data_IF_047630851679
#
_entry.id   IF_047630851679
#
_cell.length_a   1.000
_cell.length_b   1.000
_cell.length_c   1.000
_cell.angle_alpha   90.00
_cell.angle_beta   90.00
_cell.angle_gamma   90.00
#
_symmetry.space_group_name_H-M   'P 1'
#
loop_
_entity.id
_entity.type
_entity.pdbx_description
1 polymer ?
#
# COMPACT_ATOMS: atom_id res chain seq x y z
N UNK A 1 -2.72 12.35 8.71
CA UNK A 1 -3.80 11.29 9.24
C UNK A 1 -3.17 9.84 8.80
N UNK A 2 -4.01 9.77 8.79
CA UNK A 2 -4.27 8.14 8.07
C UNK A 2 -5.31 7.31 7.53
N UNK A 3 -6.03 8.02 6.79
CA UNK A 3 -6.67 7.94 5.26
C UNK A 3 -6.74 9.16 4.59
N UNK A 4 -6.99 9.83 4.64
CA UNK A 4 -7.85 10.90 3.87
C UNK A 4 -7.29 12.43 3.97
N UNK A 5 -6.22 12.78 2.01
CA UNK A 5 -5.17 13.78 2.51
C UNK A 5 -5.72 14.87 1.22
N UNK A 6 -5.42 15.88 1.04
CA UNK A 6 -5.08 17.04 -0.13
C UNK A 6 -3.53 17.12 -0.36
N UNK A 7 -3.35 17.38 -1.62
CA UNK A 7 -2.24 18.31 -1.59
C UNK A 7 -2.59 19.37 -2.57
N UNK A 8 -2.22 20.57 -2.08
CA UNK A 8 -2.47 21.78 -2.80
C UNK A 8 -1.12 22.42 -2.90
N UNK A 9 -0.74 23.89 -3.03
CA UNK A 9 0.41 24.30 -3.45
C UNK A 9 1.05 24.84 -2.91
N UNK A 10 0.81 24.80 -0.96
CA UNK A 10 1.37 24.57 0.14
C UNK A 10 2.57 23.39 0.90
N UNK A 11 1.43 22.18 0.48
CA UNK A 11 1.88 20.43 1.05
C UNK A 11 0.55 20.03 0.91
N UNK A 12 0.57 18.71 2.26
CA UNK A 12 -0.11 17.91 2.24
C UNK A 12 -0.95 17.85 3.52
N UNK A 13 -2.33 17.97 3.48
CA UNK A 13 -3.30 18.84 4.76
C UNK A 13 -4.19 17.22 4.67
N UNK A 14 -4.78 16.55 6.07
CA UNK A 14 -5.52 15.74 6.31
C UNK A 14 -7.05 16.25 6.34
N UNK A 15 -7.94 15.60 5.59
CA UNK A 15 -9.45 16.17 5.40
C UNK A 15 -9.88 15.81 6.63
N UNK A 16 -9.50 14.99 7.71
CA UNK A 16 -9.88 14.22 9.24
C UNK A 16 -9.65 14.87 10.50
N UNK A 17 -10.57 14.86 11.40
CA UNK A 17 -9.91 14.74 12.73
C UNK A 17 -9.31 14.03 13.85
N UNK A 18 -9.93 12.47 12.97
CA UNK A 18 -9.55 11.40 13.84
C UNK A 18 -8.76 10.53 12.76
N UNK A 19 -8.60 8.96 13.26
CA UNK A 19 -8.49 7.99 12.31
C UNK A 19 -9.25 6.95 13.01
N UNK A 20 -9.20 6.06 12.13
CA UNK A 20 -10.68 4.64 12.03
C UNK A 20 -10.08 3.40 11.70
N UNK A 21 -9.31 2.78 12.63
CA UNK A 21 -8.29 1.86 12.56
C UNK A 21 -8.42 0.56 12.54
N UNK A 22 -8.05 -0.66 11.61
CA UNK A 22 -8.98 -1.68 12.27
C UNK A 22 -7.69 -2.26 13.21
N UNK A 23 -8.73 -3.12 13.67
CA UNK A 23 -7.96 -4.25 15.06
C UNK A 23 -8.34 -5.23 15.35
N UNK A 24 -8.27 -5.55 13.92
CA UNK A 24 -8.28 -7.22 13.87
C UNK A 24 -6.80 -7.82 14.33
N UNK A 25 -6.86 -8.74 15.81
CA UNK A 25 -5.30 -9.01 15.79
C UNK A 25 -4.21 -7.40 16.46
N UNK A 26 -4.73 -6.86 16.65
CA UNK A 26 -4.61 -5.72 17.17
C UNK A 26 -3.68 -5.94 18.46
N UNK A 27 -2.26 -5.90 18.28
CA UNK A 27 -1.17 -6.17 19.92
C UNK A 27 -0.55 -4.71 19.68
N UNK A 28 -0.25 -5.20 21.29
CA UNK A 28 -0.01 -3.57 22.21
C UNK A 28 1.60 -3.74 21.76
N UNK A 29 2.21 -4.75 21.77
CA UNK A 29 4.08 -4.83 21.33
C UNK A 29 4.28 -4.44 19.50
N UNK A 30 3.30 -4.93 18.87
CA UNK A 30 3.61 -4.82 17.19
C UNK A 30 2.46 -3.15 17.20
N UNK A 31 1.73 -2.94 17.48
CA UNK A 31 1.23 -1.41 17.36
C UNK A 31 0.92 -0.81 18.81
N UNK A 32 1.59 -0.45 19.27
CA UNK A 32 1.72 0.37 20.78
C UNK A 32 0.69 1.55 20.69
N UNK A 33 0.62 2.47 19.80
CA UNK A 33 0.53 4.10 19.63
C UNK A 33 -0.94 4.60 19.47
N UNK A 34 -1.23 2.35 18.47
CA UNK A 34 -3.08 2.46 18.12
C UNK A 34 -3.56 1.92 19.29
N UNK A 35 -3.16 1.05 20.21
CA UNK A 35 -3.43 0.50 21.29
C UNK A 35 -3.37 1.12 22.45
N UNK A 36 -2.65 1.93 22.75
CA UNK A 36 -3.04 2.93 23.52
C UNK A 36 -3.75 4.25 23.31
N UNK A 37 -4.40 4.41 21.60
CA UNK A 37 -5.67 5.25 21.47
C UNK A 37 -6.78 4.49 21.66
N UNK A 38 -6.97 3.72 22.14
CA UNK A 38 -8.04 2.78 22.79
C UNK A 38 -8.14 3.48 24.13
N UNK A 39 -9.26 4.26 24.16
CA UNK A 39 -9.63 4.94 25.75
C UNK A 39 -10.71 5.47 25.86
N UNK A 40 -11.46 5.84 26.85
CA UNK A 40 -12.19 7.01 26.75
C UNK A 40 -12.53 7.77 25.69
N UNK A 41 -13.24 8.10 24.89
CA UNK A 41 -13.66 8.80 23.76
C UNK A 41 -13.31 8.37 22.53
N UNK A 42 -12.93 7.15 22.56
CA UNK A 42 -12.57 6.18 20.80
C UNK A 42 -13.91 5.12 21.32
N UNK A 43 -14.22 4.38 20.24
CA UNK A 43 -15.28 4.11 19.78
C UNK A 43 -14.86 2.73 19.03
N UNK A 44 -15.28 1.72 19.57
CA UNK A 44 -14.95 0.48 18.98
C UNK A 44 -16.38 -0.03 18.11
N UNK A 45 -16.26 -0.75 17.28
CA UNK A 45 -16.77 -1.35 15.94
C UNK A 45 -16.80 -2.81 16.01
N UNK A 46 -17.88 -3.62 16.21
CA UNK A 46 -17.97 -4.87 16.05
C UNK A 46 -16.52 -5.97 16.76
N UNK A 47 -16.28 -5.15 17.83
CA UNK A 47 -14.89 -5.89 18.47
C UNK A 47 -16.16 -6.82 19.51
N UNK A 48 -15.22 -7.68 19.68
CA UNK A 48 -15.99 -8.70 20.59
C UNK A 48 -15.47 -8.22 22.24
N UNK A 49 -16.19 -8.35 23.23
CA UNK A 49 -16.05 -8.14 24.24
C UNK A 49 -16.15 -9.15 25.38
N UNK A 50 -15.35 -9.45 26.50
CA UNK A 50 -14.77 -10.43 26.90
C UNK A 50 -15.77 -10.32 28.39
N UNK A 51 -16.09 -11.54 29.11
CA UNK A 51 -16.85 -11.04 30.53
C UNK A 51 -16.41 -10.79 31.20
N UNK A 52 -14.97 -10.11 31.13
CA UNK A 52 -14.14 -9.17 32.07
C UNK A 52 -14.14 -8.03 31.57
N UNK A 53 -14.84 -7.04 30.41
CA UNK A 53 -15.02 -6.32 29.67
C UNK A 53 -13.78 -5.67 28.71
N UNK A 54 -12.34 -6.86 28.83
CA UNK A 54 -11.69 -6.47 27.73
C UNK A 54 -12.28 -6.78 26.65
N UNK A 55 -11.54 -5.86 25.10
CA UNK A 55 -11.69 -6.57 24.26
C UNK A 55 -10.72 -7.70 24.07
N UNK A 56 -11.86 -8.54 23.14
CA UNK A 56 -10.85 -9.41 22.22
C UNK A 56 -10.58 -9.35 20.82
N UNK A 57 -9.36 -8.94 20.47
CA UNK A 57 -8.41 -8.18 18.92
C UNK A 57 -8.84 -9.60 18.25
N UNK A 58 -8.70 -10.72 18.62
CA UNK A 58 -8.32 -12.04 17.81
C UNK A 58 -9.70 -12.71 17.38
N UNK A 59 -10.65 -12.25 17.78
CA UNK A 59 -12.19 -12.53 18.05
C UNK A 59 -12.84 -11.88 16.50
N UNK A 60 -12.51 -13.11 14.91
CA UNK A 60 -13.00 -12.15 14.22
C UNK A 60 -14.58 -13.44 13.42
N UNK A 61 -15.16 -13.72 14.74
CA UNK A 61 -16.55 -14.63 14.31
C UNK A 61 -17.82 -13.36 13.51
N UNK A 62 -18.11 -11.99 13.85
CA UNK A 62 -18.96 -11.18 13.24
C UNK A 62 -18.19 -10.82 12.37
N UNK A 63 -16.88 -10.48 12.27
CA UNK A 63 -16.56 -10.31 10.83
C UNK A 63 -15.08 -9.79 11.14
N UNK A 64 -13.81 -10.00 10.00
CA UNK A 64 -12.28 -9.78 10.22
C UNK A 64 -11.98 -8.04 10.38
N UNK A 65 -12.90 -7.40 9.54
CA UNK A 65 -13.09 -5.60 9.49
C UNK A 65 -13.46 -5.27 10.76
N UNK A 66 -12.93 -5.52 12.07
CA UNK A 66 -13.51 -5.01 13.43
C UNK A 66 -12.12 -3.35 13.30
N UNK A 67 -12.82 -2.53 14.15
CA UNK A 67 -12.51 -1.18 13.75
C UNK A 67 -12.76 -0.59 15.13
N UNK A 68 -11.80 0.43 15.37
CA UNK A 68 -11.63 1.41 16.19
C UNK A 68 -11.81 2.92 15.49
N UNK A 69 -12.34 3.56 16.37
CA UNK A 69 -12.45 5.44 15.88
C UNK A 69 -11.86 6.01 17.15
N UNK A 70 -11.24 6.85 17.05
CA UNK A 70 -10.55 7.96 18.14
C UNK A 70 -10.17 9.21 17.81
N UNK A 71 -10.51 10.61 17.66
CA UNK A 71 -9.86 11.83 17.55
C UNK A 71 -8.16 11.67 17.69
N UNK A 72 -7.43 12.34 16.72
CA UNK A 72 -6.32 12.45 16.14
C UNK A 72 -5.62 12.20 17.95
N UNK A 73 -5.95 13.61 18.16
CA UNK A 73 -4.88 13.34 19.42
C UNK A 73 -4.77 12.50 20.47
N UNK A 74 -5.18 11.44 20.19
CA UNK A 74 -5.17 10.16 21.28
C UNK A 74 -3.59 9.63 20.30
N UNK A 75 -3.35 9.79 19.90
CA UNK A 75 -2.13 9.55 19.45
C UNK A 75 -1.21 10.98 19.76
N UNK A 76 0.09 10.44 20.87
CA UNK A 76 0.64 11.70 20.79
C UNK A 76 1.96 12.22 20.01
N UNK A 77 2.48 11.19 18.73
CA UNK A 77 3.46 11.67 17.73
C UNK A 77 2.62 12.75 16.74
N UNK A 78 1.99 13.50 16.70
CA UNK A 78 1.40 14.36 15.55
C UNK A 78 1.83 15.16 14.93
N UNK A 79 1.51 15.97 14.25
CA UNK A 79 1.25 17.16 13.91
C UNK A 79 0.56 18.07 14.90
N UNK A 80 0.84 19.18 15.29
CA UNK A 80 -0.70 20.01 15.71
C UNK A 80 -0.21 22.16 15.44
N UNK A 81 -0.50 22.75 15.20
CA UNK A 81 -2.23 22.85 16.12
C UNK A 81 -3.08 21.81 14.98
N UNK A 82 -2.12 22.15 13.55
CA UNK A 82 -3.20 21.40 12.23
C UNK A 82 -2.61 20.40 12.01
N UNK A 83 -3.25 19.31 11.27
CA UNK A 83 -2.68 18.46 10.74
C UNK A 83 -2.51 18.55 9.28
N UNK A 84 -0.71 19.60 8.94
CA UNK A 84 -0.64 19.43 7.40
C UNK A 84 0.59 19.28 7.82
N UNK A 85 1.32 19.00 6.67
CA UNK A 85 2.77 18.66 6.53
C UNK A 85 3.30 20.00 4.96
N UNK A 86 4.62 19.83 4.79
CA UNK A 86 5.65 20.42 3.59
C UNK A 86 5.04 19.05 2.32
N UNK A 87 5.27 19.38 0.96
CA UNK A 87 5.13 19.00 0.22
C UNK A 87 5.82 17.62 0.14
N UNK A 88 5.12 16.19 -0.05
CA UNK A 88 5.65 15.12 -0.30
C UNK A 88 7.22 14.40 -0.65
N UNK A 89 8.10 14.29 0.13
CA UNK A 89 9.21 13.69 -0.76
C UNK A 89 9.06 12.32 -1.25
N UNK A 90 8.07 11.28 -0.79
CA UNK A 90 8.36 10.15 -0.98
C UNK A 90 6.81 9.58 -0.62
N UNK A 91 6.69 9.14 -1.99
CA UNK A 91 5.26 8.68 -2.07
C UNK A 91 4.97 7.14 -2.43
N UNK A 92 4.45 6.55 -1.47
CA UNK A 92 4.67 4.82 -1.26
C UNK A 92 3.19 4.36 -1.84
N UNK A 93 2.99 3.76 -2.54
CA UNK A 93 1.91 2.85 -3.18
C UNK A 93 1.85 1.71 -2.57
N UNK A 94 0.94 1.58 -1.88
CA UNK A 94 1.00 0.03 -0.88
C UNK A 94 -0.18 -1.07 -1.89
N UNK A 95 -0.04 -1.82 -1.96
CA UNK A 95 -0.04 -3.09 -2.92
C UNK A 95 -0.35 -4.70 -2.18
N UNK A 96 -1.04 -5.03 -1.47
CA UNK A 96 -1.71 -6.10 -1.31
C UNK A 96 -1.38 -7.31 -2.11
N UNK A 97 -0.63 -7.72 -2.58
CA UNK A 97 -0.13 -8.47 -3.59
C UNK A 97 -0.29 -10.10 -3.52
N UNK A 98 -1.74 -11.36 -3.68
CA UNK A 98 -2.04 -12.42 -2.94
C UNK A 98 -1.80 -12.98 -4.05
N UNK A 99 -0.90 -12.55 -5.53
CA UNK A 99 -0.30 -13.68 -6.29
C UNK A 99 1.41 -14.09 -5.95
N UNK A 100 1.69 -13.51 -5.15
CA UNK A 100 3.30 -13.29 -4.50
C UNK A 100 4.38 -13.11 -5.59
N UNK A 101 3.85 -12.36 -6.40
CA UNK A 101 4.60 -11.86 -7.34
C UNK A 101 5.33 -10.64 -7.14
N UNK A 102 4.79 -9.74 -6.68
CA UNK A 102 5.56 -8.26 -6.85
C UNK A 102 6.83 -8.49 -5.75
N UNK A 103 7.65 -7.29 -5.45
CA UNK A 103 8.92 -7.59 -4.92
C UNK A 103 8.32 -6.42 -3.21
N UNK A 104 9.08 -7.06 -2.29
CA UNK A 104 8.84 -6.19 -1.22
C UNK A 104 8.77 -4.76 -1.24
N UNK A 105 9.79 -4.30 -2.50
CA UNK A 105 9.48 -2.59 -2.47
C UNK A 105 10.10 -2.64 -4.08
N UNK A 106 9.86 -1.64 -4.64
CA UNK A 106 10.53 -1.12 -6.10
C UNK A 106 10.88 0.52 -6.32
N UNK A 107 11.55 0.85 -6.74
CA UNK A 107 11.81 2.63 -6.95
C UNK A 107 11.05 2.73 -8.43
N UNK A 108 10.02 3.66 -8.82
CA UNK A 108 9.06 3.63 -9.68
C UNK A 108 9.96 4.93 -10.34
N UNK A 109 9.79 5.05 -11.54
CA UNK A 109 10.50 6.24 -12.38
C UNK A 109 8.19 6.46 -12.35
N UNK A 110 8.61 7.92 -12.74
CA UNK A 110 7.58 9.20 -12.91
C UNK A 110 6.13 8.20 -13.71
N UNK A 111 6.46 7.73 -14.91
CA UNK A 111 5.84 7.15 -16.22
C UNK A 111 5.23 5.56 -15.36
N UNK A 112 5.73 5.28 -14.55
CA UNK A 112 5.79 3.27 -14.06
C UNK A 112 4.85 4.11 -12.64
N UNK A 113 4.86 5.48 -11.98
CA UNK A 113 3.98 5.88 -10.86
C UNK A 113 2.40 6.06 -11.39
N UNK A 114 2.16 6.79 -12.43
CA UNK A 114 1.15 7.25 -13.25
C UNK A 114 0.62 5.50 -13.66
N UNK A 115 1.07 4.67 -14.28
CA UNK A 115 0.71 3.28 -14.76
C UNK A 115 0.39 2.60 -13.59
N UNK A 116 0.83 2.27 -12.51
CA UNK A 116 0.72 1.56 -10.83
C UNK A 116 -0.36 1.99 -10.48
N UNK A 117 -0.53 3.54 -10.17
CA UNK A 117 -1.34 4.12 -9.30
C UNK A 117 -2.95 4.25 -10.17
N UNK A 118 -2.72 4.64 -12.00
CA UNK A 118 -4.01 4.29 -12.32
C UNK A 118 -4.56 2.63 -12.56
N UNK A 119 -3.83 1.65 -12.05
CA UNK A 119 -3.94 0.38 -12.08
C UNK A 119 -4.72 0.28 -11.16
N UNK A 120 -3.51 0.59 -10.02
CA UNK A 120 -4.22 0.32 -8.49
C UNK A 120 -4.37 -0.79 -8.32
N UNK A 121 -2.99 -1.64 -8.46
CA UNK A 121 -3.63 -3.10 -8.63
C UNK A 121 -2.97 -3.63 -6.76
N UNK A 122 -3.81 -4.40 -5.95
CA UNK A 122 -3.89 -4.59 -4.60
C UNK A 122 -4.94 -5.78 -4.08
N UNK A 123 -4.89 -6.70 -2.78
CA UNK A 123 -6.43 -6.85 -2.85
C UNK A 123 -7.40 -6.30 -2.16
N UNK A 124 -8.50 -6.76 -2.41
CA UNK A 124 -9.40 -6.71 -0.97
C UNK A 124 -9.59 -7.46 0.16
N UNK A 125 -8.74 -7.49 1.38
CA UNK A 125 -8.80 -8.03 2.61
C UNK A 125 -10.32 -8.15 3.17
N UNK A 126 -10.63 -9.59 3.53
CA UNK A 126 -11.80 -10.26 4.36
C UNK A 126 -12.36 -8.99 5.07
N UNK A 127 -13.94 -8.68 4.79
CA UNK A 127 -14.56 -8.00 5.46
C UNK A 127 -14.76 -6.65 5.29
N UNK A 128 -13.65 -6.37 4.43
CA UNK A 128 -13.59 -4.55 3.73
C UNK A 128 -15.04 -4.10 3.03
N UNK A 129 -15.58 -5.26 2.28
CA UNK A 129 -16.87 -4.91 1.83
C UNK A 129 -17.90 -6.25 1.55
N UNK A 130 -19.20 -6.42 1.97
CA UNK A 130 -19.71 -7.55 2.09
C UNK A 130 -19.35 -8.82 0.82
N UNK A 131 -19.69 -9.94 1.34
CA UNK A 131 -19.36 -11.12 0.72
C UNK A 131 -17.82 -10.96 0.89
N UNK A 132 -16.71 -10.90 0.95
CA UNK A 132 -14.75 -11.05 0.68
C UNK A 132 -14.72 -11.66 2.27
N UNK A 133 -14.80 -12.49 1.90
CA UNK A 133 -13.88 -13.90 3.09
C UNK A 133 -12.64 -14.26 3.20
N UNK A 134 -11.84 -13.94 1.69
CA UNK A 134 -10.45 -14.43 1.75
C UNK A 134 -9.72 -13.12 0.71
N UNK A 135 -8.54 -13.16 0.81
CA UNK A 135 -8.00 -11.78 -0.15
C UNK A 135 -8.21 -12.33 -1.86
N UNK A 136 -8.68 -11.44 -2.24
CA UNK A 136 -9.64 -11.21 -3.57
C UNK A 136 -8.40 -10.34 -4.44
N UNK A 137 -7.81 -10.68 -5.23
CA UNK A 137 -6.77 -9.54 -6.22
C UNK A 137 -7.59 -9.06 -7.05
N UNK A 138 -7.52 -7.41 -6.85
CA UNK A 138 -8.46 -6.03 -7.54
C UNK A 138 -7.31 -5.56 -7.98
N UNK A 139 -8.04 -4.55 -9.47
CA UNK A 139 -7.92 -3.06 -9.72
C UNK A 139 -8.31 -2.20 -9.17
N UNK A 140 -8.60 -1.43 -8.09
CA UNK A 140 -9.16 -0.30 -7.68
C UNK A 140 -7.91 0.87 -7.67
N UNK A 141 -8.50 1.68 -8.98
CA UNK A 141 -7.62 2.81 -9.45
C UNK A 141 -7.53 4.24 -8.53
N UNK A 142 -6.51 4.18 -8.44
CA UNK A 142 -5.94 5.12 -7.67
C UNK A 142 -5.78 4.90 -5.98
N UNK A 143 -5.69 3.23 -6.00
CA UNK A 143 -5.80 2.86 -5.22
C UNK A 143 -6.86 3.16 -4.28
N UNK A 144 -8.08 3.75 -4.66
CA UNK A 144 -8.96 4.18 -3.84
C UNK A 144 -10.69 4.06 -4.91
N UNK A 145 -10.63 3.55 -5.49
CA UNK A 145 -11.89 3.32 -6.96
C UNK A 145 -13.23 3.64 -6.18
N UNK A 146 -13.53 3.11 -5.49
CA UNK A 146 -14.67 3.10 -4.85
C UNK A 146 -15.09 4.71 -4.55
N UNK A 147 -14.04 5.11 -4.14
CA UNK A 147 -14.30 6.86 -3.90
C UNK A 147 -14.36 8.01 -4.81
N UNK A 148 -13.87 7.57 -5.91
CA UNK A 148 -13.45 8.43 -6.66
C UNK A 148 -14.78 8.80 -7.55
N UNK A 149 -14.94 10.84 -7.56
CA UNK A 149 -16.09 11.39 -8.30
C UNK A 149 -15.47 11.70 -9.75
N UNK A 150 -14.44 11.90 -9.79
CA UNK A 150 -14.06 11.75 -11.62
C UNK A 150 -13.21 10.53 -12.17
N UNK A 151 -13.17 10.66 -13.35
CA UNK A 151 -12.26 9.72 -14.11
C UNK A 151 -10.91 9.34 -13.34
N UNK A 152 -10.28 8.39 -13.26
CA UNK A 152 -9.57 8.37 -12.44
C UNK A 152 -8.05 8.88 -12.88
N UNK A 153 -7.78 9.29 -14.14
CA UNK A 153 -7.16 9.76 -15.43
C UNK A 153 -6.76 10.94 -14.30
N UNK A 154 -7.95 11.92 -14.02
CA UNK A 154 -7.77 13.23 -13.88
C UNK A 154 -6.71 13.35 -12.11
N UNK A 155 -7.07 12.22 -11.63
CA UNK A 155 -6.32 12.11 -10.33
C UNK A 155 -5.05 11.83 -10.49
N UNK A 156 -4.55 10.86 -11.41
CA UNK A 156 -3.12 10.30 -11.62
C UNK A 156 -2.70 11.48 -12.37
N UNK A 157 -3.23 12.42 -13.37
CA UNK A 157 -2.21 13.39 -13.68
C UNK A 157 -2.02 14.53 -12.94
N UNK A 158 -2.99 14.73 -11.86
CA UNK A 158 -3.09 15.83 -10.75
C UNK A 158 -1.46 15.31 -9.83
N UNK A 159 -1.65 13.96 -9.28
CA UNK A 159 -0.08 13.36 -8.83
C UNK A 159 0.96 13.29 -9.64
N UNK A 160 1.06 13.69 -10.64
CA UNK A 160 2.07 13.11 -11.28
C UNK A 160 2.57 15.06 -11.49
N UNK A 161 1.64 15.65 -11.77
CA UNK A 161 2.21 17.57 -11.48
C UNK A 161 2.85 17.63 -10.48
N UNK A 162 2.16 16.85 -9.32
CA UNK A 162 2.66 17.64 -7.81
C UNK A 162 4.22 16.71 -7.70
N UNK A 163 3.99 15.10 -7.95
CA UNK A 163 5.44 14.85 -8.07
C UNK A 163 6.85 15.02 -8.62
N UNK A 164 6.14 15.92 -9.98
CA UNK A 164 7.46 16.60 -10.92
C UNK A 164 7.94 17.73 -10.42
N UNK A 165 6.67 18.73 -9.97
CA UNK A 165 6.81 19.60 -9.35
C UNK A 165 8.09 20.33 -7.87
N UNK A 166 7.36 18.60 -7.38
CA UNK A 166 8.64 18.51 -5.81
C UNK A 166 9.68 17.78 -5.71
N UNK A 167 9.97 17.01 -7.06
CA UNK A 167 10.97 15.93 -7.10
C UNK A 167 10.36 14.96 -6.67
N UNK A 168 9.29 14.59 -5.83
CA UNK A 168 8.86 13.59 -5.02
C UNK A 168 9.54 12.24 -5.71
N UNK A 169 9.57 10.68 -5.14
CA UNK A 169 9.98 9.75 -5.33
C UNK A 169 8.93 9.05 -5.12
N UNK A 170 9.18 7.92 -6.04
CA UNK A 170 7.65 6.70 -6.06
C UNK A 170 8.21 5.65 -5.79
N UNK A 171 7.54 5.01 -4.97
CA UNK A 171 7.85 3.44 -4.44
C UNK A 171 6.87 3.01 -4.47
N UNK A 172 6.56 1.66 -4.87
CA UNK A 172 5.71 0.13 -4.44
C UNK A 172 6.48 -0.29 -3.71
N UNK A 173 5.54 -0.81 -2.77
CA UNK A 173 5.81 -1.29 -1.60
C UNK A 173 4.92 -2.60 -1.56
N UNK A 174 4.80 -4.31 -1.22
CA UNK A 174 4.40 -5.35 -1.41
C UNK A 174 4.04 -5.50 0.34
N UNK A 175 2.72 -5.30 1.00
CA UNK A 175 2.65 -5.47 2.17
C UNK A 175 1.39 -6.95 2.14
N UNK A 176 1.43 -7.33 1.39
CA UNK A 176 0.68 -9.05 0.69
C UNK A 176 1.69 -10.02 0.71
N UNK A 177 1.78 -11.10 0.05
CA UNK A 177 2.16 -11.68 0.15
C UNK A 177 3.55 -12.58 -0.40
N UNK A 178 4.42 -13.42 0.04
CA UNK A 178 5.27 -14.01 -1.00
C UNK A 178 4.79 -15.34 -1.75
N UNK A 179 6.20 -15.60 -2.63
CA UNK A 179 5.58 -16.86 -3.23
C UNK A 179 5.44 -18.32 -2.16
N UNK A 180 6.42 -18.34 -1.05
CA UNK A 180 5.48 -19.22 -0.08
C UNK A 180 4.33 -18.98 0.21
N UNK A 181 3.41 -17.95 -0.19
CA UNK A 181 2.00 -17.82 0.41
C UNK A 181 2.07 -17.61 2.08
N UNK A 182 2.97 -16.47 2.45
CA UNK A 182 3.07 -16.06 4.06
C UNK A 182 3.35 -14.87 3.11
N UNK A 183 2.38 -14.19 4.25
CA UNK A 183 2.60 -12.47 4.22
C UNK A 183 3.74 -12.06 4.56
N UNK A 184 3.96 -10.90 3.82
CA UNK A 184 5.46 -9.93 4.03
C UNK A 184 5.23 -9.22 5.65
N UNK A 185 6.46 -9.98 6.33
CA UNK A 185 6.46 -9.59 7.40
C UNK A 185 6.76 -8.33 7.91
N UNK A 186 5.77 -7.67 8.76
CA UNK A 186 5.48 -6.10 9.37
C UNK A 186 7.12 -5.72 9.78
N UNK A 187 8.05 -6.29 10.71
CA UNK A 187 9.47 -6.03 10.49
C UNK A 187 9.72 -5.56 9.37
N UNK A 188 10.16 -6.60 8.54
CA UNK A 188 10.83 -6.23 6.74
C UNK A 188 10.57 -4.80 6.25
N UNK A 189 9.02 -4.69 6.53
CA UNK A 189 7.74 -3.81 5.89
C UNK A 189 8.51 -2.23 6.41
N UNK A 190 8.34 -2.95 7.93
CA UNK A 190 8.85 -1.36 8.37
C UNK A 190 10.52 -0.79 8.06
N UNK A 191 11.34 -1.85 7.90
CA UNK A 191 12.54 -1.60 7.78
C UNK A 191 12.47 -0.53 5.94
N UNK A 192 11.89 -1.68 5.53
CA UNK A 192 11.81 -0.87 4.12
C UNK A 192 11.54 0.43 4.15
N UNK A 193 9.69 0.66 4.92
CA UNK A 193 9.96 2.12 5.28
C UNK A 193 11.24 3.07 5.58
N UNK A 194 11.60 2.42 6.61
CA UNK A 194 12.66 3.26 7.07
C UNK A 194 13.82 3.20 6.23
N UNK A 195 13.96 2.59 5.80
CA UNK A 195 15.25 2.61 4.16
C UNK A 195 14.44 3.63 3.14
N UNK A 196 13.40 3.79 2.88
CA UNK A 196 12.76 4.68 1.72
C UNK A 196 13.01 6.13 2.62
N UNK A 197 12.29 6.39 3.52
CA UNK A 197 12.34 7.73 4.18
C UNK A 197 13.61 8.27 5.07
N UNK A 198 14.96 7.18 5.38
CA UNK A 198 16.22 7.61 5.14
C UNK A 198 16.76 7.91 4.11
N UNK A 199 16.40 7.24 2.87
CA UNK A 199 16.89 7.36 1.53
C UNK A 199 18.42 6.64 1.04
N UNK A 200 18.12 5.43 2.41
CA UNK A 200 19.21 4.49 2.32
C UNK A 200 19.33 3.37 0.55
N UNK A 201 17.48 3.10 1.08
CA UNK A 201 17.52 2.72 -0.72
C UNK A 201 18.35 3.24 -1.89
N UNK A 202 18.41 4.83 -2.21
CA UNK A 202 18.73 5.24 -3.34
C UNK A 202 20.19 4.39 -3.38
N UNK A 203 21.29 4.33 -2.42
CA UNK A 203 22.26 3.98 -2.66
C UNK A 203 22.55 2.41 -2.68
N UNK A 204 21.39 1.69 -2.85
CA UNK A 204 21.09 0.33 -2.84
C UNK A 204 21.73 0.32 -4.90
N UNK A 205 22.30 -0.62 -5.17
CA UNK A 205 21.98 -1.21 -6.27
C UNK A 205 21.00 -1.86 -6.77
N UNK A 206 20.55 -1.81 -7.92
CA UNK A 206 19.52 -2.22 -7.85
C UNK A 206 19.11 -3.28 -9.53
N UNK A 207 18.43 -3.74 -9.46
CA UNK A 207 18.09 -5.21 -10.57
C UNK A 207 16.31 -5.38 -11.55
N UNK A 208 16.54 -5.21 -12.41
CA UNK A 208 15.68 -5.20 -13.15
C UNK A 208 14.12 -6.53 -12.74
N UNK A 209 13.12 -6.49 -12.28
CA UNK A 209 12.49 -7.18 -12.45
C UNK A 209 11.70 -8.05 -13.50
N UNK A 210 12.05 -9.29 -14.62
CA UNK A 210 11.30 -9.44 -15.55
C UNK A 210 10.00 -9.09 -15.19
N UNK A 211 9.65 -8.78 -16.63
CA UNK A 211 8.15 -8.66 -17.28
C UNK A 211 7.95 -6.98 -16.52
N UNK A 212 8.26 -6.98 -15.32
CA UNK A 212 7.66 -5.99 -14.82
C UNK A 212 8.73 -4.03 -15.36
N UNK A 213 9.87 -4.85 -15.29
CA UNK A 213 10.74 -3.40 -15.31
C UNK A 213 10.79 -2.88 -14.14
N UNK A 214 10.50 -3.38 -13.04
CA UNK A 214 10.54 -2.80 -11.27
C UNK A 214 12.19 -2.62 -11.76
N UNK A 215 12.70 -1.43 -10.58
CA UNK A 215 14.07 -1.19 -10.12
C UNK A 215 13.75 -1.53 -8.74
N UNK A 216 14.24 -3.32 -8.17
CA UNK A 216 14.84 -3.59 -7.19
C UNK A 216 15.55 -3.46 -6.32
N UNK A 217 15.84 -3.07 -4.99
CA UNK A 217 17.14 -2.69 -4.38
C UNK A 217 17.86 -3.95 -3.92
N UNK A 218 18.79 -4.52 -4.30
CA UNK A 218 19.52 -5.68 -3.85
C UNK A 218 20.23 -5.95 -2.28
N UNK A 219 19.57 -4.84 -1.81
CA UNK A 219 20.27 -5.29 -0.36
C UNK A 219 19.29 -4.26 0.44
N UNK A 220 18.83 -4.23 1.35
CA UNK A 220 18.36 -2.91 2.23
C UNK A 220 19.14 -3.30 3.93
N UNK A 221 19.64 -2.01 4.34
CA UNK A 221 19.50 -2.18 5.92
C UNK A 221 18.48 -2.59 6.90
N UNK A 222 18.63 -4.01 7.61
CA UNK A 222 17.59 -4.25 8.55
C UNK A 222 16.41 -5.14 7.20
N UNK A 223 17.05 -5.31 6.59
CA UNK A 223 15.96 -6.47 5.18
C UNK A 223 17.03 -7.75 5.06
N UNK A 224 16.72 -8.78 5.11
CA UNK A 224 17.48 -9.89 4.71
C UNK A 224 17.37 -9.77 3.32
N UNK A 225 18.54 -9.55 2.64
CA UNK A 225 18.62 -9.73 1.16
C UNK A 225 17.78 -10.62 0.14
N UNK A 226 17.73 -11.68 0.49
CA UNK A 226 17.41 -12.70 -0.06
C UNK A 226 15.80 -12.47 -0.34
N UNK A 227 15.03 -12.12 0.12
CA UNK A 227 13.29 -11.88 0.57
C UNK A 227 13.11 -10.30 -0.63
N UNK A 228 14.38 -9.70 -1.11
CA UNK A 228 13.85 -8.66 -2.16
C UNK A 228 13.89 -9.05 -3.18
N UNK A 229 13.88 -9.69 -3.80
CA UNK A 229 13.90 -10.81 -4.71
C UNK A 229 12.83 -11.49 -4.80
N UNK A 230 11.60 -11.31 -5.34
CA UNK A 230 10.28 -12.28 -5.18
C UNK A 230 10.71 -13.72 -5.74
N UNK A 231 11.58 -14.05 -6.58
CA UNK A 231 11.84 -15.27 -7.08
C UNK A 231 12.43 -16.30 -6.33
N UNK A 232 12.98 -15.73 -5.05
CA UNK A 232 13.96 -16.31 -4.20
C UNK A 232 12.73 -17.17 -3.16
N UNK A 233 11.83 -16.30 -3.12
CA UNK A 233 10.51 -17.44 -1.91
C UNK A 233 9.75 -18.73 -2.71
N UNK A 234 10.18 -18.57 -4.06
CA UNK A 234 9.50 -20.06 -4.63
C UNK A 234 10.56 -21.07 -4.67
N UNK A 235 10.00 -22.24 -4.53
CA UNK A 235 10.82 -23.40 -4.58
C UNK A 235 11.53 -23.27 -6.17
N UNK A 236 10.86 -23.21 -6.61
CA UNK A 236 11.51 -23.40 -8.30
C UNK A 236 10.71 -22.28 -8.81
N UNK A 237 12.36 -21.71 -9.82
CA UNK A 237 11.91 -20.23 -10.35
C UNK A 237 10.72 -20.47 -11.71
N UNK A 238 10.58 -21.43 -12.08
CA UNK A 238 9.49 -21.37 -13.23
C UNK A 238 8.38 -21.29 -12.31
N UNK A 239 7.75 -21.80 -10.92
CA UNK A 239 6.56 -21.12 -10.61
C UNK A 239 6.35 -19.69 -10.36
N UNK A 240 7.72 -18.53 -10.15
CA UNK A 240 7.37 -16.86 -10.46
C UNK A 240 6.85 -17.23 -11.75
N UNK A 241 7.77 -17.39 -12.77
CA UNK A 241 6.97 -17.20 -13.94
C UNK A 241 6.01 -17.57 -14.23
N UNK A 242 5.56 -18.55 -14.44
CA UNK A 242 4.09 -18.76 -14.38
C UNK A 242 3.36 -17.66 -13.59
N UNK A 243 3.44 -17.28 -12.63
CA UNK A 243 2.68 -16.40 -11.84
C UNK A 243 2.44 -14.78 -12.09
N UNK A 244 3.70 -14.59 -12.66
CA UNK A 244 4.18 -13.59 -13.57
C UNK A 244 3.42 -13.20 -14.60
N UNK A 245 3.20 -14.26 -15.26
CA UNK A 245 2.91 -14.24 -16.74
C UNK A 245 1.14 -14.17 -16.10
N UNK A 246 0.62 -14.52 -15.40
CA UNK A 246 -0.72 -14.74 -15.06
C UNK A 246 -1.23 -12.83 -14.72
N UNK A 247 -0.74 -12.33 -13.90
CA UNK A 247 -0.59 -11.07 -13.33
C UNK A 247 0.01 -9.88 -14.38
N UNK A 248 0.69 -9.85 -15.42
CA UNK A 248 1.04 -9.72 -16.56
C UNK A 248 -0.17 -9.44 -17.44
N UNK A 249 -0.59 -10.65 -17.73
CA UNK A 249 -2.24 -10.61 -18.24
C UNK A 249 -2.97 -9.79 -17.68
N UNK A 250 -3.36 -9.34 -16.24
CA UNK A 250 -4.35 -9.32 -15.42
C UNK A 250 -4.16 -7.36 -15.54
N UNK A 251 -2.57 -7.05 -15.36
CA UNK A 251 -2.33 -5.68 -15.49
C UNK A 251 -2.96 -5.27 -16.95
N UNK A 252 -2.62 -6.23 -18.10
CA UNK A 252 -2.69 -5.39 -19.09
C UNK A 252 -4.16 -5.66 -20.05
N UNK A 253 -4.98 -6.56 -19.73
CA UNK A 253 -6.71 -6.92 -20.00
C UNK A 253 -7.29 -5.42 -18.65
N UNK A 254 -6.87 -5.31 -17.84
CA UNK A 254 -7.29 -3.99 -16.17
C UNK A 254 -6.78 -3.20 -17.33
N UNK A 255 -5.36 -2.27 -17.71
CA UNK A 255 -5.28 -1.34 -18.43
C UNK A 255 -6.24 -1.16 -19.58
N UNK A 256 -6.71 -2.08 -20.58
CA UNK A 256 -7.27 -2.09 -21.96
C UNK A 256 -8.67 -0.57 -22.09
N UNK A 257 -9.49 -0.92 -20.60
CA UNK A 257 -10.18 0.33 -20.41
C UNK A 257 -9.68 2.01 -20.41
N UNK A 258 -8.45 2.15 -20.46
CA UNK A 258 -8.20 3.37 -20.44
C UNK A 258 -7.48 4.14 -21.41
N UNK A 259 -7.73 2.89 -22.74
CA UNK A 259 -6.91 2.90 -23.79
C UNK A 259 -7.76 4.13 -24.18
N UNK A 260 -8.73 4.72 -24.81
CA UNK A 260 -9.81 5.38 -24.44
C UNK A 260 -9.00 7.35 -25.28
N UNK A 261 -8.04 7.01 -23.79
CA UNK A 261 -7.22 8.16 -23.42
C UNK A 261 -5.92 8.53 -24.18
N UNK A 262 -5.57 9.24 -25.50
CA UNK A 262 -4.27 8.82 -26.12
C UNK A 262 -3.10 9.28 -24.67
N UNK A 263 -3.21 9.71 -23.74
CA UNK A 263 -2.19 10.18 -22.59
C UNK A 263 -1.90 9.04 -22.00
N UNK A 264 -3.23 8.25 -21.50
CA UNK A 264 -3.34 6.73 -20.87
C UNK A 264 -2.26 5.78 -21.95
N UNK A 265 -2.91 5.68 -23.21
CA UNK A 265 -2.08 5.11 -24.00
C UNK A 265 -0.46 5.02 -24.21
N UNK A 266 -0.28 6.13 -23.88
CA UNK A 266 1.33 6.50 -23.98
C UNK A 266 1.94 5.79 -22.44
N UNK A 267 0.77 5.51 -21.75
CA UNK A 267 1.41 4.79 -20.10
C UNK A 267 1.74 3.56 -19.98
N UNK A 268 1.17 2.74 -21.63
CA UNK A 268 0.68 1.34 -21.89
C UNK A 268 2.43 0.59 -21.82
N UNK A 269 3.29 1.26 -22.44
CA UNK A 269 4.71 0.89 -22.27
C UNK A 269 5.62 1.15 -20.76
N UNK A 270 5.15 1.64 -20.03
CA UNK A 270 5.86 1.72 -18.78
C UNK A 270 4.76 0.86 -17.98
N UNK A 271 3.99 -0.28 -18.38
CA UNK A 271 3.56 -1.42 -17.81
C UNK A 271 4.05 -2.98 -17.93
N UNK A 272 3.94 -3.66 -17.19
CA UNK A 272 4.31 -5.13 -17.31
C UNK A 272 4.30 -5.49 -19.18
N UNK A 273 5.18 -6.29 -19.40
CA UNK A 273 5.13 -7.14 -20.79
C UNK A 273 5.96 -8.21 -21.02
N UNK A 274 5.79 -8.67 -21.71
CA UNK A 274 6.17 -10.56 -22.35
C UNK A 274 7.60 -10.20 -22.84
#
# INVERSE_FOLDING_TARGET
GDDEHGWDDEGVFNYEGGCYAKVIDLDKENEPDIYRAIRRDALLENVTIRGDGQPDFSDSSVTENTRVSYPIYHIDNIVRPVSKGPHAKDVIFLTADAYGVLPPVSILTTRQAEYYFLSGFTSKVAGTELGVTKPVPTFSPCFGGAFLLLHPFRYAEELARKIEMTGARVYLVNTGWNGKGKRISLPNTRAIIDAILDGSILKARCEKLPFFDLDVPTSLPGVPSEVLDPRSSYEVADLWTGRAVQLVRAFNKNFEKFLSNDKCKALQEFGPKF
#
